data_IF_975114268353
#
_entry.id   IF_975114268353
#
_cell.length_a   1.000
_cell.length_b   1.000
_cell.length_c   1.000
_cell.angle_alpha   90.00
_cell.angle_beta   90.00
_cell.angle_gamma   90.00
#
_symmetry.space_group_name_H-M   'P 1'
#
loop_
_entity.id
_entity.type
_entity.pdbx_description
1 polymer ?
#
# COMPACT_ATOMS: atom_id res chain seq x y z
N UNK A 1 7.30 -6.72 18.79
CA UNK A 1 7.88 -5.50 16.97
C UNK A 1 7.41 -6.00 16.47
N UNK A 2 6.43 -5.65 15.69
CA UNK A 2 6.21 -5.88 13.79
C UNK A 2 7.62 -5.64 12.94
N UNK A 3 7.94 -7.05 12.81
CA UNK A 3 8.88 -6.74 11.41
C UNK A 3 8.39 -7.19 10.23
N UNK A 4 9.07 -5.71 9.64
CA UNK A 4 8.88 -5.35 8.22
C UNK A 4 9.43 -5.75 7.19
N UNK A 5 10.69 -5.96 7.78
CA UNK A 5 12.02 -6.15 6.47
C UNK A 5 11.64 -6.86 5.66
N UNK A 6 10.90 -8.46 5.62
CA UNK A 6 10.43 -9.00 4.69
C UNK A 6 9.00 -8.69 4.50
N UNK A 7 8.28 -7.22 3.95
CA UNK A 7 7.24 -6.83 3.48
C UNK A 7 7.80 -6.07 2.49
N UNK A 8 7.46 -6.71 1.07
CA UNK A 8 7.58 -5.71 -0.39
C UNK A 8 6.76 -5.18 -0.62
N UNK A 9 6.87 -3.74 -1.44
CA UNK A 9 5.37 -3.03 -2.27
C UNK A 9 4.66 -4.01 -2.88
N UNK A 10 4.84 -5.47 -3.78
CA UNK A 10 4.66 -6.49 -4.66
C UNK A 10 3.96 -6.98 -3.75
N UNK A 11 3.80 -7.10 -2.44
CA UNK A 11 3.36 -7.97 -1.75
C UNK A 11 1.76 -7.76 -1.18
N UNK A 12 1.88 -6.47 -1.44
CA UNK A 12 0.76 -5.42 -1.08
C UNK A 12 -0.66 -5.40 -2.72
N UNK A 13 -0.05 -6.00 -3.56
CA UNK A 13 -0.79 -6.13 -4.67
C UNK A 13 -2.45 -6.47 -4.36
N UNK A 14 -3.29 -5.89 -4.88
CA UNK A 14 -4.82 -6.09 -4.36
C UNK A 14 -5.15 -5.83 -2.79
N UNK A 15 -4.38 -4.91 -2.05
CA UNK A 15 -4.88 -4.53 -0.53
C UNK A 15 -4.79 -3.21 -1.20
N UNK A 16 -5.78 -2.96 0.24
CA UNK A 16 -6.01 -1.75 0.30
C UNK A 16 -4.83 -0.51 1.07
N UNK A 17 -4.42 0.38 0.36
CA UNK A 17 -3.03 1.27 1.27
C UNK A 17 -3.54 2.53 1.52
N UNK A 18 -3.34 3.07 2.67
CA UNK A 18 -3.24 4.29 3.48
C UNK A 18 -2.00 5.42 3.07
N UNK A 19 -2.21 6.06 2.26
CA UNK A 19 -1.03 6.71 1.81
C UNK A 19 -1.38 8.39 1.91
N UNK A 20 -0.32 8.68 2.77
CA UNK A 20 0.05 10.61 3.21
C UNK A 20 0.74 11.21 2.03
N UNK A 21 0.19 11.99 1.75
CA UNK A 21 0.96 12.75 0.27
C UNK A 21 1.68 14.20 1.39
N UNK A 22 1.05 14.52 1.88
CA UNK A 22 1.56 15.28 3.34
C UNK A 22 1.08 15.24 4.53
N UNK A 23 0.83 16.42 5.17
CA UNK A 23 0.31 17.27 6.21
C UNK A 23 -1.37 17.26 6.48
N UNK A 24 -2.00 17.27 5.43
CA UNK A 24 -2.88 17.08 5.17
C UNK A 24 -4.14 16.32 3.94
N UNK A 25 -2.93 16.70 3.11
CA UNK A 25 -3.92 15.46 2.39
C UNK A 25 -3.31 13.48 2.44
N UNK A 26 -4.28 12.77 2.38
CA UNK A 26 -3.85 11.53 2.21
C UNK A 26 -5.23 10.77 1.02
N UNK A 27 -4.84 9.89 0.47
CA UNK A 27 -5.30 8.59 -0.03
C UNK A 27 -5.53 7.53 0.25
N UNK A 28 -7.27 6.58 0.10
CA UNK A 28 -7.16 5.56 0.90
C UNK A 28 -7.32 4.59 -0.53
N UNK A 29 -7.05 3.36 -0.62
CA UNK A 29 -7.22 2.91 -2.51
C UNK A 29 -6.57 1.75 -2.35
N UNK A 30 -7.29 1.17 -3.42
CA UNK A 30 -6.82 -0.43 -3.37
C UNK A 30 -5.27 -0.62 -4.20
N UNK A 31 -4.28 -1.13 -3.92
CA UNK A 31 -2.89 -0.94 -5.23
C UNK A 31 -3.28 -2.08 -6.72
N UNK A 32 -3.49 -1.63 -7.74
CA UNK A 32 -3.70 -2.63 -8.43
C UNK A 32 -2.50 -3.36 -9.02
N UNK A 33 -1.51 -2.07 -9.39
CA UNK A 33 -0.09 -1.89 -10.22
C UNK A 33 1.10 -1.18 -9.85
N UNK A 34 1.98 -2.00 -9.92
CA UNK A 34 3.15 -0.78 -9.51
C UNK A 34 4.10 -0.53 -10.60
N UNK A 35 4.67 0.45 -11.19
CA UNK A 35 5.18 0.56 -12.52
C UNK A 35 6.73 0.76 -12.18
N UNK A 36 8.07 0.34 -12.75
CA UNK A 36 9.44 0.67 -12.32
C UNK A 36 10.15 1.66 -12.05
N UNK A 37 8.99 2.47 -11.85
CA UNK A 37 9.46 3.66 -10.93
C UNK A 37 8.92 3.73 -9.30
N UNK A 38 8.41 2.76 -9.52
CA UNK A 38 7.58 2.41 -8.48
C UNK A 38 6.45 3.70 -7.89
N UNK A 39 5.87 3.68 -9.16
CA UNK A 39 4.35 4.88 -9.37
C UNK A 39 3.44 3.73 -8.99
N UNK A 40 2.03 4.15 -8.13
CA UNK A 40 1.11 3.10 -7.62
C UNK A 40 -0.05 3.65 -8.28
N UNK A 41 -0.15 2.53 -8.84
CA UNK A 41 -1.56 2.52 -9.59
C UNK A 41 -2.67 2.14 -8.70
N UNK A 42 -3.63 2.56 -8.61
CA UNK A 42 -4.32 2.42 -6.84
C UNK A 42 -6.24 2.45 -7.60
N UNK A 43 -6.89 1.74 -6.99
CA UNK A 43 -8.23 1.69 -7.56
C UNK A 43 -9.09 2.14 -6.32
N UNK A 44 -10.59 2.54 -6.28
CA UNK A 44 -11.35 2.95 -5.86
C UNK A 44 -11.11 3.87 -4.63
N UNK A 45 -9.98 4.58 -5.27
CA UNK A 45 -9.49 6.39 -4.24
C UNK A 45 -10.33 6.97 -3.74
N UNK A 46 -10.13 7.41 -2.67
CA UNK A 46 -11.08 8.53 -1.83
C UNK A 46 -9.93 9.30 -1.47
N UNK A 47 -10.02 10.19 -1.60
CA UNK A 47 -8.83 11.59 -1.21
C UNK A 47 -9.75 12.29 0.01
N UNK A 48 -8.56 12.11 1.30
CA UNK A 48 -8.85 13.43 2.39
C UNK A 48 -8.10 14.44 1.68
N UNK A 49 -8.10 15.54 1.88
CA UNK A 49 -8.00 17.16 2.18
C UNK A 49 -8.05 17.89 3.01
N UNK A 50 -7.64 17.95 3.98
CA UNK A 50 -8.11 18.89 5.06
C UNK A 50 -9.23 18.88 5.40
N UNK A 51 -9.75 17.81 5.68
CA UNK A 51 -11.32 17.38 6.51
C UNK A 51 -12.12 17.05 4.97
N UNK A 52 -11.76 17.84 3.80
CA UNK A 52 -12.94 17.76 2.01
C UNK A 52 -12.25 16.21 1.65
N UNK A 53 -13.62 15.11 1.92
CA UNK A 53 -13.52 13.71 1.19
C UNK A 53 -14.23 13.41 -0.24
N UNK A 54 -13.68 13.33 -1.29
CA UNK A 54 -13.80 12.89 -2.50
C UNK A 54 -13.64 11.51 -3.05
N UNK A 55 -14.75 10.82 -3.66
CA UNK A 55 -14.00 10.16 -4.44
C UNK A 55 -13.43 10.44 -5.84
N UNK A 56 -11.91 9.83 -5.97
CA UNK A 56 -11.09 10.07 -7.15
C UNK A 56 -11.12 8.88 -8.65
N UNK A 57 -11.77 7.24 -7.81
CA UNK A 57 -11.59 6.63 -8.85
C UNK A 57 -10.27 5.65 -9.16
N UNK A 58 -10.16 5.79 -10.64
CA UNK A 58 -8.75 5.19 -10.87
C UNK A 58 -7.49 6.23 -10.78
N UNK A 59 -6.40 5.70 -9.71
CA UNK A 59 -5.28 7.23 -9.90
C UNK A 59 -4.38 6.61 -9.92
N UNK A 60 -3.57 6.99 -10.79
CA UNK A 60 -1.66 7.45 -10.48
C UNK A 60 -1.49 7.85 -9.86
N UNK A 61 -0.28 7.80 -8.74
CA UNK A 61 0.67 8.06 -7.86
C UNK A 61 1.91 8.13 -7.78
N UNK A 62 2.64 9.04 -8.17
CA UNK A 62 3.85 8.97 -8.13
C UNK A 62 4.83 8.63 -6.76
N UNK A 63 5.57 7.81 -7.21
CA UNK A 63 6.37 6.90 -5.57
C UNK A 63 7.03 8.51 -5.15
N UNK A 64 7.52 9.34 -5.41
CA UNK A 64 8.13 10.58 -5.39
C UNK A 64 7.16 11.59 -4.71
N UNK A 65 6.03 11.15 -4.59
CA UNK A 65 4.93 12.56 -3.97
C UNK A 65 4.45 11.43 -2.80
N UNK A 66 5.01 10.56 -2.24
CA UNK A 66 4.46 9.42 -0.96
C UNK A 66 5.10 10.32 0.00
N UNK A 67 4.91 10.45 1.08
CA UNK A 67 5.61 10.24 2.43
C UNK A 67 5.47 9.74 3.22
N UNK A 68 4.35 8.41 3.43
CA UNK A 68 4.31 7.66 3.67
C UNK A 68 2.84 6.44 3.62
N UNK A 69 3.22 4.95 3.78
CA UNK A 69 2.21 3.98 3.26
C UNK A 69 2.13 3.49 4.25
N UNK A 70 0.54 3.13 5.04
CA UNK A 70 0.17 2.62 5.85
C UNK A 70 -0.30 1.31 5.32
N UNK A 71 -0.08 0.42 5.84
CA UNK A 71 -1.24 -1.14 6.09
C UNK A 71 -2.01 -1.29 7.12
N UNK A 72 -2.87 -2.24 6.98
CA UNK A 72 -3.29 -2.94 8.37
C UNK A 72 -2.22 -4.08 8.65
N UNK A 73 -2.36 -4.20 10.19
CA UNK A 73 -1.23 -4.87 10.86
C UNK A 73 -1.50 -6.64 10.54
N UNK A 74 -2.79 -7.04 10.48
CA UNK A 74 -2.80 -8.07 10.12
C UNK A 74 -2.65 -8.73 8.94
N UNK A 75 -2.58 -7.91 7.94
CA UNK A 75 -2.03 -7.81 6.02
C UNK A 75 -0.31 -8.25 6.42
N UNK A 76 0.07 -7.70 7.44
CA UNK A 76 1.26 -8.13 7.61
C UNK A 76 2.00 -9.07 8.54
N UNK A 77 1.45 -9.63 9.40
CA UNK A 77 1.28 -10.78 9.86
C UNK A 77 0.98 -11.77 8.95
N UNK A 78 0.23 -11.80 8.40
CA UNK A 78 -0.54 -13.03 7.23
C UNK A 78 0.93 -13.21 6.02
N UNK A 79 2.01 -11.71 5.65
CA UNK A 79 2.56 -12.02 4.22
C UNK A 79 3.54 -12.85 5.06
N UNK A 80 4.01 -12.35 6.14
CA UNK A 80 4.87 -13.04 6.73
C UNK A 80 4.74 -14.56 6.72
N UNK A 81 3.88 -15.20 7.42
CA UNK A 81 3.74 -16.12 7.26
C UNK A 81 3.30 -16.54 6.66
N UNK A 82 3.03 -16.93 5.06
CA UNK A 82 2.70 -17.26 4.01
C UNK A 82 4.49 -17.55 3.20
N UNK A 83 5.07 -16.30 3.63
CA UNK A 83 6.44 -16.40 3.38
C UNK A 83 7.28 -17.55 4.20
N UNK A 84 7.58 -17.39 5.24
CA UNK A 84 8.31 -18.70 5.76
C UNK A 84 7.47 -20.09 5.78
N UNK A 85 6.19 -19.71 5.30
CA UNK A 85 5.28 -21.48 4.82
C UNK A 85 5.83 -22.17 3.34
N UNK A 86 6.73 -20.91 2.31
CA UNK A 86 6.56 -21.05 1.28
C UNK A 86 8.46 -21.76 1.31
N UNK A 87 8.89 -20.86 2.23
CA UNK A 87 10.33 -21.27 2.19
C UNK A 87 10.27 -22.50 3.37
N UNK A 88 9.66 -22.98 3.63
CA UNK A 88 9.69 -24.35 4.21
C UNK A 88 9.20 -25.37 3.28
N UNK A 89 8.79 -25.49 2.78
CA UNK A 89 8.01 -26.44 1.54
C UNK A 89 9.52 -26.79 0.40
N UNK A 90 10.58 -25.83 0.17
CA UNK A 90 11.72 -26.04 -0.99
C UNK A 90 13.01 -26.45 -0.38
N UNK A 91 13.03 -27.12 1.24
CA UNK A 91 14.00 -28.14 1.69
C UNK A 91 13.87 -29.31 1.92
#
# INVERSE_FOLDING_TARGET
MTDLSNVHLHDLLSETLYINLDQKRSLTGKLIAIDCKANLLLDEVVENNDGHVRKMGLVSVPFVSVRSVKVRRELVDTINALKLNISSQYV
#
